data_IF_144668888798
#
_entry.id   IF_144668888798
#
_cell.length_a   1.000
_cell.length_b   1.000
_cell.length_c   1.000
_cell.angle_alpha   90.00
_cell.angle_beta   90.00
_cell.angle_gamma   90.00
#
_symmetry.space_group_name_H-M   'P 1'
#
loop_
_entity.id
_entity.type
_entity.pdbx_description
1 polymer ?
#
# COMPACT_ATOMS: atom_id res chain seq x y z
N UNK A 1 -31.81 -3.04 -9.92
CA UNK A 1 -32.79 -3.86 -10.15
C UNK A 1 -31.82 -5.12 -11.03
N UNK A 2 -30.33 -5.52 -10.52
CA UNK A 2 -29.89 -6.13 -11.28
C UNK A 2 -29.68 -8.02 -10.85
N UNK A 3 -30.11 -8.23 -9.84
CA UNK A 3 -30.45 -9.26 -8.75
C UNK A 3 -31.70 -10.36 -9.33
N UNK A 4 -32.83 -9.16 -9.51
CA UNK A 4 -34.36 -10.08 -9.25
C UNK A 4 -34.57 -10.64 -10.58
N UNK A 5 -33.81 -10.39 -11.47
CA UNK A 5 -33.91 -11.39 -12.56
C UNK A 5 -33.38 -12.79 -13.01
N UNK A 6 -32.28 -13.18 -11.37
CA UNK A 6 -31.54 -14.71 -11.17
C UNK A 6 -32.84 -15.44 -10.42
N UNK A 7 -33.75 -14.52 -10.15
CA UNK A 7 -34.35 -15.40 -9.01
C UNK A 7 -35.80 -15.85 -10.35
N UNK A 8 -36.38 -15.10 -11.10
CA UNK A 8 -36.97 -15.01 -11.93
C UNK A 8 -36.80 -16.70 -12.99
N UNK A 9 -35.11 -16.89 -13.30
CA UNK A 9 -34.70 -17.50 -14.00
C UNK A 9 -34.60 -19.01 -12.91
N UNK A 10 -34.14 -18.98 -11.52
CA UNK A 10 -34.10 -19.77 -11.15
C UNK A 10 -35.57 -20.82 -11.06
N UNK A 11 -36.51 -19.78 -10.53
CA UNK A 11 -38.13 -20.07 -10.86
C UNK A 11 -38.67 -20.92 -11.92
N UNK A 12 -38.35 -20.16 -13.22
CA UNK A 12 -38.48 -20.90 -14.55
C UNK A 12 -37.60 -22.10 -14.52
N UNK A 13 -36.55 -22.09 -14.46
CA UNK A 13 -35.24 -23.39 -14.31
C UNK A 13 -36.12 -24.79 -13.07
N UNK A 14 -36.73 -24.18 -12.05
CA UNK A 14 -37.45 -25.09 -11.30
C UNK A 14 -38.86 -25.67 -11.98
N UNK A 15 -39.42 -24.77 -12.53
CA UNK A 15 -40.88 -25.23 -13.40
C UNK A 15 -40.45 -26.21 -14.66
N UNK A 16 -38.89 -25.78 -15.31
CA UNK A 16 -38.72 -26.78 -16.64
C UNK A 16 -38.92 -28.04 -15.97
N UNK A 17 -37.84 -28.95 -14.91
CA UNK A 17 -37.53 -29.42 -13.90
C UNK A 17 -38.41 -30.29 -13.73
N UNK A 18 -39.89 -30.02 -13.13
CA UNK A 18 -41.10 -30.38 -12.60
C UNK A 18 -41.95 -30.90 -14.14
N UNK A 19 -41.72 -29.80 -14.64
CA UNK A 19 -42.54 -30.49 -16.03
C UNK A 19 -41.84 -31.39 -16.64
N UNK A 20 -41.05 -31.62 -16.57
CA UNK A 20 -39.65 -32.67 -17.59
C UNK A 20 -39.98 -34.24 -16.29
N UNK A 21 -39.90 -33.95 -14.92
CA UNK A 21 -40.26 -35.13 -13.82
C UNK A 21 -41.69 -35.91 -14.32
N UNK A 22 -42.75 -35.06 -14.60
CA UNK A 22 -44.02 -35.43 -14.87
C UNK A 22 -44.30 -35.62 -16.07
N UNK A 23 -43.62 -35.70 -17.34
CA UNK A 23 -43.63 -35.84 -18.16
C UNK A 23 -42.73 -37.31 -18.63
N UNK A 24 -41.66 -37.38 -17.70
CA UNK A 24 -40.92 -38.46 -18.10
C UNK A 24 -41.04 -39.31 -16.97
N UNK A 25 -42.19 -39.52 -15.92
CA UNK A 25 -42.35 -40.34 -14.71
C UNK A 25 -42.43 -41.80 -15.02
N UNK A 26 -41.61 -42.07 -16.29
CA UNK A 26 -41.81 -43.55 -16.66
C UNK A 26 -40.66 -44.25 -15.12
N UNK A 27 -41.44 -45.10 -15.08
CA UNK A 27 -40.45 -46.05 -13.62
C UNK A 27 -39.41 -47.08 -14.42
N UNK A 28 -38.26 -46.61 -13.93
CA UNK A 28 -36.95 -47.88 -14.16
C UNK A 28 -36.92 -48.12 -13.35
N UNK A 29 -36.05 -49.47 -13.37
CA UNK A 29 -35.93 -50.49 -12.35
C UNK A 29 -34.18 -50.09 -12.56
N UNK A 30 -33.59 -49.67 -11.53
CA UNK A 30 -31.77 -49.57 -11.11
C UNK A 30 -31.23 -50.47 -10.19
N UNK A 31 -30.46 -51.55 -10.50
CA UNK A 31 -29.70 -52.01 -9.52
C UNK A 31 -28.23 -51.68 -9.46
N UNK A 32 -28.03 -51.69 -7.75
CA UNK A 32 -27.08 -51.18 -7.38
C UNK A 32 -26.20 -52.50 -7.16
N UNK A 33 -26.35 -53.34 -7.61
CA UNK A 33 -25.31 -54.81 -7.25
C UNK A 33 -26.40 -55.96 -6.49
N UNK A 34 -26.52 -54.82 -5.17
CA UNK A 34 -27.20 -55.56 -3.97
C UNK A 34 -28.25 -55.43 -3.83
N UNK A 35 -28.71 -54.79 -4.24
CA UNK A 35 -30.17 -54.36 -4.25
C UNK A 35 -31.18 -53.57 -5.72
N UNK A 36 -32.53 -53.71 -5.86
CA UNK A 36 -33.05 -53.12 -6.93
C UNK A 36 -33.67 -52.02 -6.48
N UNK A 37 -33.46 -50.66 -6.87
CA UNK A 37 -35.07 -49.54 -6.98
C UNK A 37 -35.65 -49.71 -7.66
N UNK A 38 -36.62 -49.42 -7.77
CA UNK A 38 -37.58 -48.97 -9.28
C UNK A 38 -37.96 -47.59 -8.29
N UNK A 39 -37.82 -46.24 -9.56
CA UNK A 39 -38.62 -45.54 -9.62
C UNK A 39 -38.59 -44.28 -10.80
N UNK A 40 -39.07 -43.30 -10.76
CA UNK A 40 -38.97 -42.11 -12.27
C UNK A 40 -37.21 -42.04 -12.49
N UNK A 41 -37.45 -42.65 -13.66
CA UNK A 41 -35.61 -42.17 -14.10
C UNK A 41 -35.03 -40.83 -13.93
N UNK A 42 -35.94 -39.58 -13.89
CA UNK A 42 -35.56 -38.27 -13.60
C UNK A 42 -35.25 -37.98 -11.77
N UNK A 43 -36.10 -38.70 -11.27
CA UNK A 43 -35.83 -38.91 -9.57
C UNK A 43 -34.18 -39.46 -9.53
N UNK A 44 -33.50 -40.54 -9.86
CA UNK A 44 -32.39 -41.24 -10.13
C UNK A 44 -31.53 -40.54 -10.56
N UNK A 45 -31.74 -39.92 -11.64
CA UNK A 45 -30.24 -38.81 -11.97
C UNK A 45 -29.82 -37.64 -11.32
N UNK A 46 -31.51 -36.60 -10.51
CA UNK A 46 -31.15 -36.34 -9.65
C UNK A 46 -30.76 -36.27 -8.82
N UNK A 47 -31.21 -37.50 -8.19
CA UNK A 47 -30.64 -38.13 -6.61
C UNK A 47 -29.11 -38.28 -6.82
N UNK A 48 -28.93 -39.08 -8.01
CA UNK A 48 -27.19 -39.12 -8.19
C UNK A 48 -26.38 -37.92 -8.59
N UNK A 49 -26.81 -36.93 -9.04
CA UNK A 49 -25.79 -36.05 -8.96
C UNK A 49 -26.26 -34.91 -7.84
N UNK A 50 -26.91 -34.87 -7.58
CA UNK A 50 -27.27 -34.73 -5.75
C UNK A 50 -25.85 -35.19 -4.48
N UNK A 51 -25.90 -36.15 -4.81
CA UNK A 51 -25.05 -37.25 -4.12
C UNK A 51 -23.58 -37.07 -4.83
N UNK A 52 -23.14 -37.24 -5.93
CA UNK A 52 -21.84 -36.67 -6.43
C UNK A 52 -21.45 -35.10 -6.03
N UNK A 53 -22.73 -34.31 -6.31
CA UNK A 53 -21.98 -32.78 -5.78
C UNK A 53 -22.28 -32.29 -3.96
N UNK A 54 -22.76 -32.95 -3.39
CA UNK A 54 -22.16 -33.36 -1.76
C UNK A 54 -21.07 -33.75 -1.71
N UNK A 55 -20.34 -35.17 -2.65
CA UNK A 55 -18.92 -35.68 -2.23
C UNK A 55 -18.18 -34.49 -2.77
N UNK A 56 -18.28 -33.78 -3.75
CA UNK A 56 -17.69 -33.11 -4.45
C UNK A 56 -17.63 -31.38 -2.96
N UNK A 57 -17.99 -30.83 -2.94
CA UNK A 57 -18.22 -29.89 -1.80
C UNK A 57 -17.50 -30.38 -0.54
N UNK A 58 -17.68 -31.74 0.11
CA UNK A 58 -17.08 -32.39 1.20
C UNK A 58 -15.23 -32.61 0.83
N UNK A 59 -15.44 -33.06 0.02
CA UNK A 59 -13.62 -32.94 -0.74
C UNK A 59 -13.40 -31.08 -0.71
N UNK A 60 -13.71 -30.57 -1.78
CA UNK A 60 -13.65 -29.46 -2.05
C UNK A 60 -13.03 -28.35 -0.67
N UNK A 61 -14.16 -28.56 0.28
CA UNK A 61 -13.80 -27.81 1.80
C UNK A 61 -12.91 -28.25 2.22
N UNK A 62 -12.32 -29.60 2.51
CA UNK A 62 -10.92 -29.81 3.13
C UNK A 62 -9.96 -28.84 2.29
N UNK A 63 -9.85 -28.90 1.19
CA UNK A 63 -8.64 -28.06 0.42
C UNK A 63 -9.07 -26.83 0.75
N UNK A 64 -10.08 -26.29 0.58
CA UNK A 64 -10.52 -24.79 0.81
C UNK A 64 -9.74 -24.17 2.26
N UNK A 65 -10.07 -25.08 3.15
CA UNK A 65 -9.54 -24.71 4.35
C UNK A 65 -7.83 -24.60 5.04
N UNK A 66 -7.74 -25.44 4.03
CA UNK A 66 -6.00 -26.06 4.06
C UNK A 66 -5.49 -24.60 3.30
N UNK A 67 -5.75 -24.14 2.24
CA UNK A 67 -5.15 -23.08 1.55
C UNK A 67 -5.76 -21.86 2.29
N UNK A 68 -6.85 -21.52 2.79
CA UNK A 68 -7.19 -20.43 3.99
C UNK A 68 -6.28 -20.36 4.90
N UNK A 69 -5.54 -21.58 5.82
CA UNK A 69 -4.66 -21.49 6.56
C UNK A 69 -3.43 -20.93 6.46
N UNK A 70 -2.93 -21.94 4.70
CA UNK A 70 -1.73 -21.36 4.48
C UNK A 70 -1.60 -19.68 4.09
N UNK A 71 -2.69 -19.58 3.43
CA UNK A 71 -2.67 -18.11 3.11
C UNK A 71 -2.80 -16.97 4.23
N UNK A 72 -3.14 -17.36 5.45
CA UNK A 72 -3.15 -16.38 6.53
C UNK A 72 -1.47 -16.90 7.12
N UNK A 73 -1.31 -17.87 7.21
CA UNK A 73 0.43 -18.38 7.85
C UNK A 73 1.27 -17.52 6.76
N UNK A 74 1.32 -17.58 5.44
CA UNK A 74 2.02 -16.16 4.59
C UNK A 74 1.66 -15.44 4.84
N UNK A 75 0.66 -14.89 4.68
CA UNK A 75 0.20 -12.75 5.69
C UNK A 75 0.97 -12.75 6.71
N UNK A 76 0.91 -13.71 7.58
CA UNK A 76 1.67 -13.38 9.02
C UNK A 76 3.54 -13.33 8.83
N UNK A 77 3.60 -14.09 8.26
CA UNK A 77 5.50 -14.00 7.74
C UNK A 77 5.17 -12.79 6.96
N UNK A 78 4.71 -12.68 6.08
CA UNK A 78 5.19 -11.24 5.23
C UNK A 78 4.90 -9.80 6.03
N UNK A 79 3.88 -10.07 7.44
CA UNK A 79 4.12 -9.13 8.13
C UNK A 79 5.38 -9.04 8.93
N UNK A 80 6.06 -10.27 9.56
CA UNK A 80 6.98 -10.48 10.22
C UNK A 80 8.14 -9.33 9.31
N UNK A 81 8.47 -10.18 8.20
CA UNK A 81 9.55 -9.30 7.08
C UNK A 81 9.45 -8.10 6.85
N UNK A 82 7.81 -7.11 6.72
CA UNK A 82 8.19 -6.32 6.77
C UNK A 82 8.62 -5.33 7.77
N UNK A 83 7.90 -5.68 8.86
CA UNK A 83 8.19 -4.62 10.07
C UNK A 83 9.67 -5.05 10.57
N UNK A 84 10.73 -6.63 10.61
CA UNK A 84 11.93 -6.21 10.42
C UNK A 84 12.93 -5.66 9.02
N UNK A 85 12.18 -5.12 7.80
CA UNK A 85 12.65 -4.30 6.92
C UNK A 85 12.54 -3.23 7.56
N UNK A 86 11.15 -2.52 7.87
CA UNK A 86 11.34 -0.88 9.01
C UNK A 86 12.13 -0.58 9.71
N UNK A 87 12.23 -1.93 10.74
CA UNK A 87 13.50 -1.54 11.76
C UNK A 87 14.24 -1.59 11.27
N UNK A 88 14.84 -2.22 10.48
CA UNK A 88 16.57 -2.09 9.71
C UNK A 88 16.57 -0.82 9.18
N UNK A 89 15.83 -0.26 8.12
CA UNK A 89 15.81 1.01 7.62
C UNK A 89 15.63 2.49 8.42
N UNK A 90 14.73 1.88 9.69
CA UNK A 90 14.65 2.68 10.90
C UNK A 90 16.29 3.10 11.54
N UNK A 91 16.83 2.28 11.62
CA UNK A 91 18.05 2.03 11.96
C UNK A 91 19.02 2.86 11.57
N UNK A 92 19.13 1.98 10.09
CA UNK A 92 19.99 2.79 9.33
C UNK A 92 20.07 4.30 9.00
N UNK A 93 18.53 4.90 8.56
CA UNK A 93 18.46 6.38 9.09
C UNK A 93 19.11 7.14 9.96
N UNK A 94 18.36 6.26 11.51
CA UNK A 94 18.97 6.50 12.70
C UNK A 94 20.32 7.14 12.63
N UNK A 95 21.66 5.84 12.25
CA UNK A 95 22.93 6.17 12.22
C UNK A 95 23.11 6.82 11.35
N UNK A 96 22.56 7.18 9.80
CA UNK A 96 23.04 8.10 9.12
C UNK A 96 22.80 9.55 9.82
N UNK A 97 21.46 9.72 10.36
CA UNK A 97 21.39 10.93 11.37
C UNK A 97 22.69 11.41 11.96
N UNK A 98 22.68 11.03 13.05
CA UNK A 98 23.94 10.69 13.99
C UNK A 98 25.04 11.34 12.86
N UNK A 99 25.17 10.72 12.73
CA UNK A 99 27.00 10.44 11.68
C UNK A 99 26.85 12.18 11.39
N UNK A 100 25.85 12.35 10.59
CA UNK A 100 25.64 14.11 10.13
C UNK A 100 25.35 14.43 11.02
N UNK A 101 24.49 14.60 12.10
CA UNK A 101 25.00 15.84 13.25
C UNK A 101 26.08 15.73 14.09
N UNK A 102 27.02 14.92 14.21
CA UNK A 102 28.44 14.62 14.37
C UNK A 102 29.14 15.61 13.51
N UNK A 103 29.01 15.49 12.39
CA UNK A 103 29.80 16.20 11.04
C UNK A 103 29.52 17.71 11.51
N UNK A 104 28.34 17.99 11.63
CA UNK A 104 27.87 20.13 12.28
C UNK A 104 28.55 20.17 12.83
N UNK A 105 28.48 19.46 14.01
CA UNK A 105 29.24 20.01 15.14
C UNK A 105 30.69 20.11 15.02
N UNK A 106 31.04 19.19 14.57
CA UNK A 106 32.72 19.56 14.14
C UNK A 106 33.10 20.85 13.34
N UNK A 107 32.15 20.61 12.13
CA UNK A 107 32.04 21.81 11.33
C UNK A 107 32.13 23.14 12.14
N UNK A 108 31.39 23.21 12.83
CA UNK A 108 30.78 24.42 13.58
C UNK A 108 31.97 24.62 15.17
N UNK A 109 32.65 23.67 15.30
CA UNK A 109 33.91 23.58 16.10
C UNK A 109 34.78 24.42 15.20
N UNK A 110 35.23 23.93 14.31
CA UNK A 110 36.38 24.21 13.22
C UNK A 110 35.75 25.52 13.28
N UNK A 111 34.85 26.30 12.93
CA UNK A 111 34.45 27.75 12.54
C UNK A 111 35.07 28.29 13.17
N UNK A 112 34.00 28.27 15.11
CA UNK A 112 34.51 28.55 16.18
C UNK A 112 35.84 29.21 16.57
N UNK A 113 36.46 27.33 16.34
CA UNK A 113 38.35 27.97 16.01
C UNK A 113 38.74 28.96 15.36
N UNK A 114 38.35 29.34 13.76
CA UNK A 114 38.83 29.83 13.05
C UNK A 114 37.97 31.44 13.39
N UNK A 115 37.27 31.69 13.67
CA UNK A 115 36.23 32.84 14.26
C UNK A 115 37.52 33.61 15.66
N UNK A 116 38.03 32.37 16.21
CA UNK A 116 38.91 32.86 17.66
C UNK A 116 40.14 33.16 17.16
N UNK A 117 40.35 33.03 15.70
CA UNK A 117 41.66 33.19 15.31
C UNK A 117 42.29 34.56 14.63
N UNK A 118 40.66 34.82 13.63
CA UNK A 118 40.65 36.26 13.23
C UNK A 118 40.49 37.09 14.05
N UNK A 119 41.28 38.17 14.27
CA UNK A 119 41.46 39.45 14.85
C UNK A 119 39.78 39.99 14.28
N UNK A 120 38.73 40.32 15.44
CA UNK A 120 37.86 41.50 14.98
C UNK A 120 38.05 42.69 15.06
N UNK A 121 39.15 43.35 14.06
CA UNK A 121 38.81 44.64 13.81
C UNK A 121 37.30 44.98 14.00
N UNK A 122 37.18 45.65 14.79
CA UNK A 122 35.63 46.68 14.60
C UNK A 122 36.18 47.59 13.60
N UNK A 123 34.56 47.26 12.35
CA UNK A 123 34.70 48.23 11.49
C UNK A 123 33.66 49.58 12.15
N UNK A 124 35.28 50.83 12.57
CA UNK A 124 34.71 51.53 13.21
C UNK A 124 34.69 52.94 12.16
N UNK A 125 33.61 53.33 11.49
CA UNK A 125 33.24 54.17 10.49
C UNK A 125 32.97 55.36 11.52
N UNK A 126 34.18 56.14 11.86
CA UNK A 126 34.14 57.79 12.22
C UNK A 126 34.84 58.18 11.64
N UNK A 127 34.46 59.38 10.53
CA UNK A 127 34.53 60.46 9.97
C UNK A 127 33.78 61.53 10.70
N UNK A 128 34.89 62.64 11.09
CA UNK A 128 34.13 63.69 12.50
C UNK A 128 33.83 64.56 11.33
N UNK A 129 32.10 65.17 10.91
CA UNK A 129 32.29 66.03 10.06
C UNK A 129 32.83 67.60 10.40
N UNK A 130 33.86 68.13 10.22
CA UNK A 130 34.71 68.97 10.65
C UNK A 130 34.80 70.04 9.73
N UNK A 131 34.10 71.11 9.38
CA UNK A 131 34.43 72.63 8.94
C UNK A 131 35.72 73.55 9.28
N UNK A 132 36.80 73.87 8.25
CA UNK A 132 37.10 74.83 7.70
C UNK A 132 36.70 76.22 6.84
N UNK A 133 36.41 76.75 6.99
CA UNK A 133 35.94 78.16 6.25
C UNK A 133 37.20 78.88 5.31
N UNK A 134 37.32 78.97 4.48
CA UNK A 134 37.76 79.99 3.31
C UNK A 134 38.77 80.64 4.03
N UNK A 135 40.12 81.06 3.24
CA UNK A 135 40.57 82.40 3.06
C UNK A 135 40.57 82.78 1.53
N UNK A 136 39.35 83.57 1.43
CA UNK A 136 39.94 84.65 0.21
C UNK A 136 40.65 85.94 0.15
N UNK A 137 41.82 85.80 -1.07
CA UNK A 137 42.25 87.26 -1.40
C UNK A 137 43.02 86.50 -2.95
N UNK A 138 42.63 87.37 -3.84
CA UNK A 138 42.17 88.27 -4.51
C UNK A 138 42.49 88.53 -5.84
N UNK A 139 41.46 88.76 -7.02
CA UNK A 139 41.67 89.07 -8.06
C UNK A 139 42.11 89.74 -9.17
N UNK A 140 42.30 89.56 -10.09
CA UNK A 140 42.36 90.53 -11.24
C UNK A 140 43.59 91.05 -12.05
N UNK A 141 43.84 90.58 -13.45
CA UNK A 141 43.64 91.19 -14.53
C UNK A 141 44.20 90.21 -15.97
N UNK A 142 43.85 90.72 -16.46
CA UNK A 142 44.54 90.33 -18.45
C UNK A 142 44.88 91.52 -18.71
N UNK A 143 45.82 90.88 -19.84
CA UNK A 143 46.42 91.47 -20.64
C UNK A 143 48.34 90.97 -20.59
N UNK A 144 49.22 90.98 -21.41
CA UNK A 144 49.36 91.81 -22.49
C UNK A 144 49.92 90.18 -23.89
N UNK A 145 49.86 91.01 -24.90
CA UNK A 145 50.70 90.63 -26.02
C UNK A 145 51.28 88.77 -26.84
#
# INVERSE_FOLDING_TARGET
MKNQWRVFIGLLLVLIVVIFAVLNNQTVPVSFGFTKISGPLILIILGSAIVGALIGLLTSTTTMWKQKKQVKELNKELEVYKNDADTLAKEEVEKVKRAYENQLAELQAKYDEVAAQIPIEPVVETEPVGSRIDHFTKPRNNEEV
#
